data_IF_721231155132
#
_entry.id   IF_721231155132
#
_cell.length_a   1.000
_cell.length_b   1.000
_cell.length_c   1.000
_cell.angle_alpha   90.00
_cell.angle_beta   90.00
_cell.angle_gamma   90.00
#
_symmetry.space_group_name_H-M   'P 1'
#
loop_
_entity.id
_entity.type
_entity.pdbx_description
1 polymer ?
#
# COMPACT_ATOMS: atom_id res chain seq x y z
N UNK A 1 -7.36 -1.48 -27.81
CA UNK A 1 -6.56 -0.14 -27.47
C UNK A 1 -6.86 -0.81 -26.11
N UNK A 2 -5.81 0.04 -25.36
CA UNK A 2 -5.93 0.07 -23.99
C UNK A 2 -6.28 1.02 -23.37
N UNK A 3 -6.81 1.70 -22.43
CA UNK A 3 -7.42 2.67 -22.22
C UNK A 3 -7.12 2.91 -20.98
N UNK A 4 -6.18 3.77 -20.18
CA UNK A 4 -5.73 3.97 -18.85
C UNK A 4 -6.01 5.46 -18.36
N UNK A 5 -7.32 5.30 -17.47
CA UNK A 5 -7.98 6.33 -16.77
C UNK A 5 -7.92 6.44 -15.43
N UNK A 6 -7.05 7.69 -15.01
CA UNK A 6 -6.79 8.15 -13.57
C UNK A 6 -7.90 8.63 -13.09
N UNK A 7 -8.63 8.24 -12.20
CA UNK A 7 -10.08 8.50 -11.14
C UNK A 7 -9.17 9.09 -9.90
N UNK A 8 -9.39 10.14 -9.70
CA UNK A 8 -9.17 11.13 -8.33
C UNK A 8 -10.86 10.87 -7.52
N UNK A 9 -10.88 10.23 -6.68
CA UNK A 9 -12.19 10.27 -5.97
C UNK A 9 -11.77 11.35 -4.42
N UNK A 10 -12.82 12.38 -4.45
CA UNK A 10 -12.40 13.54 -3.28
C UNK A 10 -13.26 12.97 -2.32
N UNK A 11 -12.96 12.38 -1.38
CA UNK A 11 -13.73 12.57 0.04
C UNK A 11 -12.75 12.44 0.80
N UNK A 12 -12.91 13.11 1.40
CA UNK A 12 -12.31 13.72 2.75
C UNK A 12 -11.48 12.73 3.69
N UNK A 13 -10.35 13.00 3.23
CA UNK A 13 -8.85 13.16 3.88
C UNK A 13 -7.59 12.45 3.20
N UNK A 14 -7.64 11.62 2.07
CA UNK A 14 -6.70 11.23 1.09
C UNK A 14 -6.94 10.59 -0.27
N UNK A 15 -6.09 10.82 -0.99
CA UNK A 15 -6.33 10.69 -2.40
C UNK A 15 -5.82 8.87 -2.48
N UNK A 16 -7.36 8.82 -3.29
CA UNK A 16 -7.02 6.78 -3.24
C UNK A 16 -6.74 7.18 -5.28
N UNK A 17 -5.76 6.63 -5.84
CA UNK A 17 -5.73 6.97 -7.32
C UNK A 17 -6.11 5.31 -7.67
N UNK A 18 -7.11 5.47 -8.62
CA UNK A 18 -7.65 4.02 -9.41
C UNK A 18 -6.86 3.89 -11.02
N UNK A 19 -6.51 3.09 -11.23
CA UNK A 19 -5.57 3.08 -12.40
C UNK A 19 -7.18 2.16 -13.41
N UNK A 20 -7.72 2.41 -13.95
CA UNK A 20 -8.64 1.44 -14.70
C UNK A 20 -8.28 1.15 -16.15
N UNK A 21 -8.19 -0.09 -16.02
CA UNK A 21 -7.30 -0.93 -17.38
C UNK A 21 -8.54 -1.62 -18.32
N UNK A 22 -9.38 -0.55 -19.35
CA UNK A 22 -10.10 -1.46 -20.37
C UNK A 22 -9.33 -2.06 -21.30
N UNK A 23 -9.73 -4.16 -21.17
CA UNK A 23 -9.24 -4.93 -22.12
C UNK A 23 -10.49 -5.60 -22.38
N UNK A 24 -10.23 -6.24 -23.92
CA UNK A 24 -11.88 -6.51 -24.25
C UNK A 24 -12.85 -7.59 -24.04
N UNK A 25 -12.34 -7.65 -22.68
CA UNK A 25 -13.30 -8.04 -21.89
C UNK A 25 -13.84 -8.07 -20.38
N UNK A 26 -13.41 -6.92 -19.92
CA UNK A 26 -13.78 -6.64 -18.88
C UNK A 26 -13.39 -5.17 -18.42
N UNK A 27 -13.76 -4.34 -17.29
CA UNK A 27 -12.80 -3.41 -16.60
C UNK A 27 -12.40 -3.71 -15.62
N UNK A 28 -10.75 -3.81 -15.15
CA UNK A 28 -10.02 -4.18 -14.41
C UNK A 28 -9.44 -2.59 -13.36
N UNK A 29 -10.42 -2.86 -12.52
CA UNK A 29 -9.42 -1.58 -11.43
C UNK A 29 -8.75 -1.90 -10.21
N UNK A 30 -7.53 -1.41 -10.37
CA UNK A 30 -6.21 -1.58 -9.70
C UNK A 30 -6.31 -0.09 -8.91
N UNK A 31 -6.73 -0.50 -7.56
CA UNK A 31 -6.33 0.71 -6.38
C UNK A 31 -5.18 0.75 -5.80
N UNK A 32 -4.43 2.20 -6.15
CA UNK A 32 -3.21 2.14 -5.46
C UNK A 32 -3.39 3.40 -3.97
N UNK A 33 -2.89 2.88 -3.34
CA UNK A 33 -3.32 3.65 -2.27
C UNK A 33 -1.43 3.30 -1.30
N UNK A 34 -1.90 4.18 0.33
CA UNK A 34 -0.39 4.14 0.78
C UNK A 34 -1.16 2.83 1.83
N UNK A 35 -0.05 2.06 3.08
CA UNK A 35 -0.18 1.07 3.46
C UNK A 35 -1.06 0.73 4.94
N UNK A 36 -0.84 2.92 5.17
CA UNK A 36 -1.91 2.65 6.40
C UNK A 36 -3.18 2.89 6.09
N UNK A 37 -3.76 2.99 5.00
CA UNK A 37 -4.97 2.97 4.90
C UNK A 37 -5.42 1.37 4.52
N UNK A 38 -4.82 0.33 4.71
CA UNK A 38 -5.23 -1.17 4.65
C UNK A 38 -6.03 -1.08 5.73
N UNK A 39 -7.19 -2.04 5.67
CA UNK A 39 -8.05 -2.55 6.70
C UNK A 39 -7.48 -3.85 7.11
N UNK A 40 -7.59 -4.73 8.36
CA UNK A 40 -6.88 -5.68 8.83
C UNK A 40 -7.54 -6.88 8.20
N UNK A 41 -6.71 -7.92 7.44
CA UNK A 41 -6.54 -8.98 6.73
C UNK A 41 -6.93 -8.84 5.28
N UNK A 42 -6.25 -7.22 5.03
CA UNK A 42 -6.44 -7.09 3.66
C UNK A 42 -4.67 -6.93 3.27
N UNK A 43 -4.81 -7.30 1.85
CA UNK A 43 -3.39 -7.82 1.10
C UNK A 43 -3.73 -6.75 0.38
N UNK A 44 -1.86 -6.43 -0.07
CA UNK A 44 -1.44 -5.53 -1.39
C UNK A 44 -0.04 -5.80 -1.67
N UNK A 45 -0.15 -5.11 -2.84
CA UNK A 45 1.47 -5.49 -3.37
C UNK A 45 2.40 -4.25 -3.12
N UNK A 46 3.30 -4.25 -2.36
CA UNK A 46 4.37 -2.54 -2.06
C UNK A 46 4.88 -2.35 -3.54
N UNK A 47 4.27 -1.11 -4.13
CA UNK A 47 4.78 -0.79 -5.64
C UNK A 47 5.88 0.46 -5.19
N UNK A 48 6.17 1.46 -4.00
CA UNK A 48 7.02 2.18 -4.05
C UNK A 48 7.00 2.83 -2.80
N UNK A 49 8.51 2.80 -2.08
CA UNK A 49 8.68 3.95 -0.91
C UNK A 49 8.87 4.94 -1.21
N UNK A 50 7.92 6.25 -1.19
CA UNK A 50 8.14 7.22 -1.09
C UNK A 50 7.92 8.05 0.21
N UNK A 51 9.59 8.01 0.67
CA UNK A 51 10.25 8.58 1.44
C UNK A 51 11.36 9.41 1.39
N UNK A 52 11.16 10.62 1.71
CA UNK A 52 12.42 11.58 1.18
C UNK A 52 13.76 11.16 1.69
N UNK A 53 13.58 10.82 3.01
CA UNK A 53 14.87 9.91 3.55
C UNK A 53 15.34 8.85 3.47
N UNK A 54 16.73 9.01 2.98
CA UNK A 54 17.19 8.17 2.37
C UNK A 54 17.70 7.22 3.30
N UNK A 55 18.15 7.06 4.04
CA UNK A 55 18.65 6.80 5.51
C UNK A 55 17.55 5.48 6.28
N UNK A 56 16.39 6.34 6.10
CA UNK A 56 15.03 5.47 6.49
C UNK A 56 14.75 4.56 5.42
N UNK A 57 14.56 5.14 4.22
CA UNK A 57 14.10 3.64 3.15
C UNK A 57 15.32 2.85 3.04
N UNK A 58 16.44 2.96 2.71
CA UNK A 58 17.61 2.12 3.04
C UNK A 58 17.41 1.01 4.49
N UNK A 59 16.80 1.80 5.57
CA UNK A 59 16.19 0.41 6.92
C UNK A 59 15.44 -0.18 6.51
N UNK A 60 14.28 0.10 5.84
CA UNK A 60 12.97 -0.30 5.12
C UNK A 60 13.26 -1.21 3.82
N UNK A 61 14.04 -1.31 2.95
CA UNK A 61 14.57 -2.44 2.39
C UNK A 61 15.63 -3.30 3.35
N UNK A 62 16.28 -3.07 3.75
CA UNK A 62 17.05 -3.73 4.83
C UNK A 62 16.20 -5.13 5.86
N UNK A 63 15.16 -4.11 6.11
CA UNK A 63 14.39 -5.29 6.96
C UNK A 63 13.13 -5.91 5.83
N UNK A 64 13.52 -5.67 4.46
CA UNK A 64 12.66 -6.56 3.65
C UNK A 64 11.63 -6.01 2.77
N UNK A 65 11.03 -4.74 3.33
CA UNK A 65 9.95 -3.96 2.58
C UNK A 65 11.01 -3.54 1.76
N UNK A 66 10.32 -4.13 0.43
CA UNK A 66 11.03 -4.06 -1.08
C UNK A 66 9.63 -3.38 -2.03
N UNK A 67 9.43 -3.06 -2.77
CA UNK A 67 8.79 -3.15 -4.16
C UNK A 67 8.70 -4.23 -4.77
N UNK A 68 7.12 -5.03 -4.79
CA UNK A 68 7.07 -6.72 -4.99
C UNK A 68 6.81 -7.16 -4.34
N UNK A 69 6.98 -7.09 -2.90
CA UNK A 69 6.71 -7.77 -1.51
C UNK A 69 5.03 -8.01 -1.51
N UNK A 70 4.24 -8.83 -1.03
CA UNK A 70 3.41 -9.08 -0.91
C UNK A 70 2.90 -8.51 0.69
N UNK A 71 2.25 -8.11 0.83
CA UNK A 71 1.92 -7.18 2.61
C UNK A 71 0.59 -7.71 2.88
N UNK A 72 0.89 -7.81 4.30
CA UNK A 72 -0.88 -7.84 5.19
C UNK A 72 -1.18 -7.28 5.89
N UNK A 73 -2.24 -6.66 6.57
CA UNK A 73 -2.47 -6.08 8.08
C UNK A 73 -2.83 -6.89 9.12
N UNK A 74 -2.64 -7.76 9.94
CA UNK A 74 -2.59 -8.20 10.93
C UNK A 74 -2.81 -7.81 12.19
N UNK A 75 -2.89 -6.84 12.76
CA UNK A 75 -3.71 -5.96 13.40
C UNK A 75 -3.48 -4.16 13.62
N UNK A 76 -4.18 -3.88 13.63
CA UNK A 76 -3.57 -2.11 14.44
C UNK A 76 -3.55 -2.04 15.97
N UNK A 77 -2.74 -0.92 16.88
CA UNK A 77 -3.04 -0.75 18.46
C UNK A 77 -4.48 0.09 18.36
N UNK A 78 -4.79 -0.21 19.64
CA UNK A 78 -6.48 -0.08 20.11
C UNK A 78 -6.52 2.00 19.49
N UNK A 79 -5.30 2.88 19.64
CA UNK A 79 -5.27 3.95 19.12
C UNK A 79 -4.73 4.55 17.56
N UNK A 80 -4.77 3.56 16.76
CA UNK A 80 -4.33 3.30 15.26
C UNK A 80 -2.69 3.34 14.84
N UNK A 81 -1.89 3.64 15.89
CA UNK A 81 -0.49 3.25 15.63
C UNK A 81 0.09 2.57 17.39
N UNK A 82 1.30 1.42 16.78
CA UNK A 82 1.50 1.20 15.42
C UNK A 82 0.67 0.11 14.95
N UNK A 83 0.77 -0.29 13.68
CA UNK A 83 0.13 -1.23 13.33
C UNK A 83 1.33 -2.57 12.75
N UNK A 84 0.61 -3.93 12.82
CA UNK A 84 0.93 -4.81 12.56
C UNK A 84 0.97 -5.66 10.93
N UNK A 85 1.75 -5.82 10.48
CA UNK A 85 2.19 -6.36 8.59
C UNK A 85 2.78 -7.36 8.75
N UNK A 86 2.24 -8.47 8.06
CA UNK A 86 3.33 -9.83 7.82
C UNK A 86 4.14 -9.60 6.07
N UNK A 87 5.31 -9.49 5.81
CA UNK A 87 5.94 -9.42 5.19
C UNK A 87 7.00 -10.63 5.06
N UNK A 88 6.42 -11.82 3.66
CA UNK A 88 7.59 -12.58 3.46
C UNK A 88 7.49 -14.00 4.74
N UNK A 89 6.34 -14.18 5.26
CA UNK A 89 6.47 -14.74 6.64
C UNK A 89 6.84 -14.29 8.30
N UNK A 90 7.32 -13.21 7.85
CA UNK A 90 7.40 -12.91 9.64
C UNK A 90 6.85 -11.49 9.48
N UNK A 91 6.47 -11.31 10.93
CA UNK A 91 5.12 -10.10 11.19
C UNK A 91 6.59 -8.70 11.78
N UNK A 92 5.74 -7.50 11.75
CA UNK A 92 6.72 -6.34 11.67
C UNK A 92 5.86 -5.48 12.46
N UNK A 93 6.18 -4.46 13.30
CA UNK A 93 5.24 -3.64 13.24
C UNK A 93 5.65 -1.86 12.86
N UNK A 94 5.26 -0.88 12.43
CA UNK A 94 5.13 0.19 11.63
C UNK A 94 4.63 1.32 12.12
N UNK A 95 5.43 2.10 12.56
CA UNK A 95 4.48 3.61 12.75
C UNK A 95 3.34 3.63 11.72
N UNK A 96 2.40 4.10 11.75
CA UNK A 96 1.04 4.64 10.50
C UNK A 96 1.86 5.76 9.97
N UNK A 97 2.72 6.54 10.80
CA UNK A 97 3.35 7.72 9.82
C UNK A 97 4.60 6.96 8.74
N UNK A 98 5.16 5.99 9.48
CA UNK A 98 5.92 5.22 8.40
C UNK A 98 5.26 4.72 7.23
N UNK A 99 4.13 3.81 7.80
CA UNK A 99 3.06 3.03 6.60
C UNK A 99 2.64 4.31 5.64
N UNK A 100 2.37 5.40 6.14
CA UNK A 100 1.69 6.66 5.05
C UNK A 100 2.86 6.70 4.11
N UNK A 101 3.94 6.48 3.83
CA UNK A 101 5.53 6.49 3.06
C UNK A 101 5.40 5.20 2.24
N UNK A 102 4.46 3.92 2.17
CA UNK A 102 5.02 3.22 1.76
C UNK A 102 3.58 2.86 0.65
N UNK A 103 3.49 3.06 -0.81
CA UNK A 103 2.50 2.68 -2.14
C UNK A 103 2.53 1.46 -2.08
N UNK A 104 1.11 1.19 -2.03
CA UNK A 104 0.74 -0.13 -2.03
C UNK A 104 -0.40 -0.23 -3.33
N UNK A 105 -0.65 -1.63 -4.43
CA UNK A 105 -1.76 -1.82 -4.95
C UNK A 105 -2.35 -3.11 -4.35
N UNK A 106 -3.54 -2.98 -3.68
CA UNK A 106 -4.66 -3.88 -3.65
C UNK A 106 -4.98 -4.95 -4.32
N UNK A 107 -4.60 -6.14 -3.52
CA UNK A 107 -4.81 -7.63 -4.56
C UNK A 107 -6.65 -7.43 -4.45
N UNK A 108 -6.99 -7.71 -5.13
CA UNK A 108 -8.82 -8.30 -5.11
C UNK A 108 -8.77 -9.73 -4.53
#
# INVERSE_FOLDING_TARGET
MIIIYFLNIIDNHFQSLYIVVHQSDGEIIMTITTLDQLSIDQVAMIKKLDTLNTCYRNKLLAMGITPGCKVSIVRTAPLGDPMQITIRGFQLCLRKSEAATIQVEIED
#
